data_IF_731359060639
#
_entry.id   IF_731359060639
#
_cell.length_a   1.000
_cell.length_b   1.000
_cell.length_c   1.000
_cell.angle_alpha   90.00
_cell.angle_beta   90.00
_cell.angle_gamma   90.00
#
_symmetry.space_group_name_H-M   'P 1'
#
loop_
_entity.id
_entity.type
_entity.pdbx_description
1 polymer ?
#
# COMPACT_ATOMS: atom_id res chain seq x y z
N UNK A 1 13.51 13.42 14.70
CA UNK A 1 13.11 12.24 15.74
C UNK A 1 13.96 11.38 15.93
N UNK A 2 14.30 11.34 17.44
CA UNK A 2 14.95 9.99 17.49
C UNK A 2 14.89 8.80 17.68
N UNK A 3 13.10 8.66 17.45
CA UNK A 3 12.47 7.24 17.60
C UNK A 3 11.77 6.86 16.02
N UNK A 4 12.34 7.70 15.37
CA UNK A 4 12.17 7.10 13.81
C UNK A 4 13.35 6.98 12.83
N UNK A 5 13.56 5.41 12.29
CA UNK A 5 14.78 4.85 11.81
C UNK A 5 14.62 3.72 11.48
N UNK A 6 15.08 3.64 10.42
CA UNK A 6 15.39 1.90 9.68
C UNK A 6 16.48 0.74 9.96
N UNK A 7 16.11 -0.24 10.77
CA UNK A 7 17.34 -0.86 10.60
C UNK A 7 17.18 -2.38 9.96
N UNK A 8 18.13 -2.53 9.02
CA UNK A 8 18.02 -4.20 8.33
C UNK A 8 18.73 -4.98 9.12
N UNK A 9 18.28 -6.10 9.28
CA UNK A 9 18.50 -7.04 9.94
C UNK A 9 19.21 -8.61 9.45
N UNK A 10 18.42 -8.85 8.18
CA UNK A 10 19.28 -9.65 7.40
C UNK A 10 18.98 -9.08 5.90
N UNK A 11 20.19 -9.31 5.40
CA UNK A 11 19.61 -9.05 3.61
C UNK A 11 19.92 -10.73 3.08
N UNK A 12 19.22 -10.92 2.24
CA UNK A 12 19.65 -12.19 1.34
C UNK A 12 20.66 -12.07 0.69
N UNK A 13 21.41 -12.85 0.27
CA UNK A 13 23.03 -12.83 -0.08
C UNK A 13 22.58 -13.13 -1.73
N UNK A 14 21.61 -13.59 -2.33
CA UNK A 14 21.33 -13.92 -3.84
C UNK A 14 20.30 -13.01 -4.29
N UNK A 15 19.57 -12.24 -3.81
CA UNK A 15 18.68 -11.28 -4.08
C UNK A 15 18.57 -9.88 -3.71
N UNK A 16 17.30 -9.29 -3.74
CA UNK A 16 17.79 -7.72 -3.55
C UNK A 16 16.79 -7.98 -2.02
N UNK A 17 15.98 -9.14 -1.23
CA UNK A 17 15.12 -8.93 -0.52
C UNK A 17 16.34 -9.13 0.74
N UNK A 18 15.30 -8.25 1.65
CA UNK A 18 15.84 -8.02 3.22
C UNK A 18 14.79 -7.68 4.76
N UNK A 19 15.26 -8.22 5.72
CA UNK A 19 14.10 -8.30 6.56
C UNK A 19 14.97 -7.18 7.51
N UNK A 20 14.04 -6.53 8.09
CA UNK A 20 14.41 -5.14 9.02
C UNK A 20 13.34 -4.66 9.80
N UNK A 21 13.32 -3.81 10.44
CA UNK A 21 12.56 -2.94 11.41
C UNK A 21 12.60 -1.68 11.31
N UNK A 22 11.27 -0.87 11.04
CA UNK A 22 10.78 0.42 11.01
C UNK A 22 10.70 1.05 12.24
N UNK A 23 11.11 1.67 12.77
CA UNK A 23 10.99 2.25 14.08
C UNK A 23 10.05 3.81 13.96
N UNK A 24 8.67 3.69 14.65
CA UNK A 24 7.90 5.21 14.43
C UNK A 24 7.26 5.13 15.82
N UNK A 25 7.13 6.07 15.93
CA UNK A 25 6.19 6.56 17.48
C UNK A 25 5.04 5.78 17.70
N UNK A 26 4.40 5.04 16.95
CA UNK A 26 3.18 4.24 17.14
C UNK A 26 3.64 2.75 17.37
N UNK A 27 4.79 2.22 17.26
CA UNK A 27 5.39 1.16 17.57
C UNK A 27 6.46 1.12 15.98
N UNK A 28 6.90 -0.66 16.52
CA UNK A 28 7.82 -1.07 15.18
C UNK A 28 7.25 -1.69 14.38
N UNK A 29 7.55 -1.68 12.96
CA UNK A 29 7.53 -2.24 12.26
C UNK A 29 8.22 -3.41 11.03
N UNK A 30 7.61 -4.50 11.74
CA UNK A 30 8.98 -5.71 10.82
C UNK A 30 8.69 -5.93 9.34
N UNK A 31 9.23 -5.13 8.63
CA UNK A 31 9.33 -5.55 7.03
C UNK A 31 9.85 -7.07 6.56
N UNK A 32 9.64 -7.26 5.42
CA UNK A 32 9.24 -6.70 4.44
C UNK A 32 7.54 -7.01 5.18
N UNK A 33 6.80 -5.40 4.75
CA UNK A 33 5.28 -5.44 5.15
C UNK A 33 4.30 -5.36 4.24
N UNK A 34 2.66 -5.55 4.35
CA UNK A 34 1.52 -5.43 3.72
C UNK A 34 0.57 -4.29 4.69
N UNK A 35 0.12 -3.16 4.21
CA UNK A 35 -0.51 -2.47 4.79
C UNK A 35 -2.25 -2.47 4.88
N UNK A 36 -2.87 -3.02 5.08
CA UNK A 36 -4.29 -2.69 4.49
C UNK A 36 -4.49 -1.39 4.63
N UNK A 37 -5.77 -1.36 3.34
CA UNK A 37 -5.87 0.13 3.17
C UNK A 37 -7.04 0.79 4.06
N UNK A 38 -6.96 1.89 4.98
CA UNK A 38 -8.25 1.93 5.52
C UNK A 38 -8.63 4.02 4.58
N UNK A 39 -9.52 3.70 3.84
CA UNK A 39 -9.54 4.70 2.60
C UNK A 39 -10.40 5.71 3.32
N UNK A 40 -11.50 5.44 4.41
CA UNK A 40 -11.77 6.49 5.24
C UNK A 40 -12.23 6.53 6.73
N UNK A 41 -10.59 6.49 7.35
CA UNK A 41 -10.76 5.85 8.46
C UNK A 41 -10.96 4.27 9.35
N UNK A 42 -10.92 3.44 8.02
CA UNK A 42 -11.51 2.46 8.15
C UNK A 42 -11.01 1.15 7.11
N UNK A 43 -10.50 0.27 7.47
CA UNK A 43 -10.44 -0.68 6.43
C UNK A 43 -12.34 -1.79 6.25
N UNK A 44 -12.15 -1.66 5.22
CA UNK A 44 -13.50 -1.73 4.98
C UNK A 44 -13.96 -3.13 5.00
N UNK A 45 -14.70 -2.93 6.33
CA UNK A 45 -15.40 -4.39 6.91
C UNK A 45 -14.28 -5.56 7.72
N UNK A 46 -13.78 -4.94 8.33
CA UNK A 46 -13.19 -5.62 9.14
C UNK A 46 -12.20 -4.66 10.16
N UNK A 47 -13.08 -4.69 11.70
CA UNK A 47 -12.75 -4.02 13.04
C UNK A 47 -11.21 -3.78 13.04
N UNK A 48 -10.81 -2.71 13.90
CA UNK A 48 -8.91 -2.60 14.57
C UNK A 48 -8.89 -3.50 14.98
N UNK A 49 -9.67 -4.48 16.34
CA UNK A 49 -9.04 -5.52 16.85
C UNK A 49 -9.23 -6.82 16.41
N UNK A 50 -9.79 -6.75 14.90
CA UNK A 50 -9.61 -8.16 13.77
C UNK A 50 -8.12 -7.88 13.41
N UNK A 51 -8.13 -6.57 12.65
CA UNK A 51 -6.81 -6.44 12.10
C UNK A 51 -5.45 -6.46 12.92
N UNK A 52 -5.50 -6.32 14.05
CA UNK A 52 -4.55 -6.53 15.30
C UNK A 52 -4.44 -7.96 15.23
N UNK A 53 -5.85 -9.11 15.68
CA UNK A 53 -5.49 -10.78 15.32
C UNK A 53 -5.03 -10.71 14.24
N UNK A 54 -5.36 -10.51 13.24
CA UNK A 54 -5.03 -10.89 11.54
C UNK A 54 -2.94 -10.71 11.62
N UNK A 55 -2.88 -9.68 12.55
CA UNK A 55 -1.26 -9.10 12.48
C UNK A 55 -0.74 -7.77 11.61
N UNK A 56 -1.80 -7.09 11.05
CA UNK A 56 -1.73 -5.98 11.08
C UNK A 56 -0.47 -5.11 12.18
N UNK A 57 0.67 -4.51 11.61
CA UNK A 57 1.75 -3.92 12.19
C UNK A 57 1.38 -2.02 11.61
N UNK A 58 0.77 -1.95 10.38
CA UNK A 58 0.64 -0.21 10.27
C UNK A 58 -0.54 -0.62 9.07
N UNK A 59 -1.50 -0.02 9.29
CA UNK A 59 -2.63 0.50 7.87
C UNK A 59 -2.11 2.16 7.44
N UNK A 60 -3.02 1.80 6.00
CA UNK A 60 -2.66 2.63 5.07
C UNK A 60 -4.06 3.98 5.67
N UNK A 61 -4.30 5.38 5.23
CA UNK A 61 -5.58 5.64 5.28
C UNK A 61 -5.07 7.35 3.72
N UNK A 62 -6.47 7.18 3.11
CA UNK A 62 -6.14 8.09 2.16
C UNK A 62 -6.62 9.84 2.10
N UNK A 63 -5.47 10.28 2.15
CA UNK A 63 -5.84 11.99 2.40
C UNK A 63 -6.99 12.75 1.69
N UNK A 64 -7.14 12.48 0.62
CA UNK A 64 -7.62 12.54 -0.47
C UNK A 64 -9.62 12.78 0.03
N UNK A 65 -9.68 11.38 0.75
CA UNK A 65 -10.63 10.69 0.82
C UNK A 65 -11.06 11.44 2.49
N UNK A 66 -10.40 11.67 2.89
CA UNK A 66 -10.22 12.23 4.63
C UNK A 66 -10.63 13.68 4.32
N UNK A 67 -9.87 14.39 3.75
CA UNK A 67 -9.79 15.53 3.40
C UNK A 67 -11.44 15.84 2.93
N UNK A 68 -12.15 15.17 1.69
CA UNK A 68 -13.47 15.91 1.26
C UNK A 68 -14.61 14.87 2.57
N UNK A 69 -14.16 14.54 3.19
CA UNK A 69 -15.21 13.53 4.42
C UNK A 69 -14.70 12.93 5.28
N UNK A 70 -14.48 13.24 6.64
CA UNK A 70 -15.10 13.95 7.23
C UNK A 70 -14.53 15.46 7.47
N UNK A 71 -13.24 16.03 6.70
CA UNK A 71 -12.37 16.46 6.69
C UNK A 71 -11.30 16.56 7.76
N UNK A 72 -9.86 16.94 7.53
CA UNK A 72 -8.96 16.85 8.30
C UNK A 72 -9.22 17.50 9.45
N UNK A 73 -9.65 18.73 9.38
CA UNK A 73 -9.82 19.60 11.01
C UNK A 73 -10.89 19.19 11.69
N UNK A 74 -11.80 18.68 11.31
CA UNK A 74 -12.52 17.61 12.12
C UNK A 74 -12.09 16.40 13.31
N UNK A 75 -10.73 15.28 12.38
CA UNK A 75 -10.00 14.31 12.44
C UNK A 75 -9.26 14.71 13.31
N UNK A 76 -7.99 16.44 13.27
CA UNK A 76 -7.65 16.81 13.85
C UNK A 76 -8.32 17.19 15.40
N UNK A 77 -9.41 17.72 15.45
CA UNK A 77 -10.05 18.19 16.52
C UNK A 77 -10.84 17.16 17.21
N UNK A 78 -10.41 15.48 16.97
CA UNK A 78 -10.93 14.44 17.52
C UNK A 78 -9.57 13.52 18.34
N UNK A 79 -8.25 14.67 18.16
CA UNK A 79 -7.14 13.87 18.45
C UNK A 79 -6.38 13.37 17.33
N UNK A 80 -6.46 13.39 15.76
CA UNK A 80 -5.64 12.65 14.63
C UNK A 80 -6.45 11.67 14.90
N UNK A 81 -5.86 10.53 13.49
CA UNK A 81 -6.98 9.21 12.56
C UNK A 81 -6.47 8.09 13.96
N UNK A 82 -5.57 8.29 15.01
CA UNK A 82 -5.62 7.24 16.17
C UNK A 82 -6.70 7.26 16.98
N UNK A 83 -6.54 7.98 17.44
CA UNK A 83 -8.23 8.45 18.37
C UNK A 83 -9.38 8.32 17.72
N UNK A 84 -9.28 8.78 16.26
CA UNK A 84 -10.42 8.81 15.91
C UNK A 84 -11.24 7.42 15.28
N UNK A 85 -10.59 6.48 15.18
CA UNK A 85 -10.63 5.37 14.36
C UNK A 85 -9.83 4.59 15.48
N UNK A 86 -9.47 4.51 16.32
CA UNK A 86 -9.36 3.55 17.45
C UNK A 86 -8.59 2.83 17.25
N UNK A 87 -7.37 3.38 16.66
CA UNK A 87 -6.13 2.20 15.92
C UNK A 87 -4.67 2.80 16.66
N UNK A 88 -4.49 2.25 17.42
CA UNK A 88 -3.08 2.54 18.70
C UNK A 88 -1.74 2.12 17.57
N UNK A 89 -1.63 1.24 16.70
CA UNK A 89 -0.12 1.15 15.92
C UNK A 89 -0.13 2.37 14.30
N UNK A 90 1.26 1.87 13.95
CA UNK A 90 1.34 3.03 12.96
C UNK A 90 0.43 3.37 11.99
N UNK A 91 0.66 4.23 11.40
CA UNK A 91 -0.45 4.81 10.11
C UNK A 91 0.65 5.85 9.26
N UNK A 92 0.35 5.32 7.44
CA UNK A 92 0.40 6.04 7.15
C UNK A 92 -0.41 6.68 5.95
N UNK A 93 -0.33 8.05 5.94
CA UNK A 93 -1.27 8.60 5.09
C UNK A 93 -1.10 8.95 3.47
N UNK A 94 -1.66 8.46 2.58
CA UNK A 94 -0.88 8.72 1.29
C UNK A 94 -0.74 10.30 0.71
N UNK A 95 -0.13 10.96 -0.69
CA UNK A 95 -0.29 12.11 -0.40
C UNK A 95 -1.67 12.75 -1.27
N UNK A 96 -2.50 12.17 -1.51
CA UNK A 96 -4.00 12.13 -2.05
C UNK A 96 -3.64 12.53 -3.81
N UNK A 97 -2.52 12.73 -4.05
CA UNK A 97 -2.26 12.79 -5.39
C UNK A 97 -2.90 12.01 -6.82
N UNK A 98 -2.87 10.66 -6.14
CA UNK A 98 -3.45 9.70 -7.31
C UNK A 98 -5.24 9.67 -7.25
N UNK A 99 -5.29 9.90 -5.97
CA UNK A 99 -7.00 10.02 -6.25
C UNK A 99 -7.43 10.98 -6.66
N UNK A 100 -6.88 12.57 -6.57
CA UNK A 100 -7.31 13.85 -7.39
C UNK A 100 -7.53 13.77 -8.89
N UNK A 101 -6.24 12.97 -9.41
CA UNK A 101 -5.75 12.68 -10.34
C UNK A 101 -6.74 11.65 -11.57
N UNK A 102 -7.57 10.78 -10.46
CA UNK A 102 -8.07 9.77 -11.01
C UNK A 102 -9.56 9.71 -10.37
N UNK A 103 -10.13 10.32 -9.45
CA UNK A 103 -11.35 10.26 -9.37
C UNK A 103 -12.16 11.61 -9.67
N UNK A 104 -11.35 12.80 -9.72
CA UNK A 104 -11.86 14.41 -9.84
C UNK A 104 -12.18 14.15 -11.45
N UNK A 105 -13.35 14.56 -12.20
CA UNK A 105 -14.13 14.43 -13.34
C UNK A 105 -13.40 15.61 -13.97
N UNK A 106 -13.31 17.00 -13.36
CA UNK A 106 -12.12 18.03 -13.98
C UNK A 106 -11.42 18.10 -12.83
N UNK A 107 -9.71 17.91 -13.25
CA UNK A 107 -8.75 18.97 -12.78
C UNK A 107 -8.13 19.65 -13.56
N UNK A 108 -7.56 20.27 -13.18
CA UNK A 108 -6.56 21.87 -13.38
C UNK A 108 -5.26 21.61 -12.78
N UNK A 109 -4.50 20.80 -13.56
CA UNK A 109 -2.93 20.87 -12.82
C UNK A 109 -1.96 21.90 -12.95
N UNK A 110 -1.33 22.96 -12.69
CA UNK A 110 -0.52 23.75 -12.76
C UNK A 110 0.54 23.73 -11.93
N UNK A 111 1.80 24.42 -11.77
CA UNK A 111 2.86 24.52 -11.24
C UNK A 111 2.91 24.64 -9.79
N UNK A 112 1.72 25.47 -9.69
CA UNK A 112 1.27 25.43 -8.16
C UNK A 112 0.39 24.76 -7.02
N UNK A 113 -0.37 23.96 -7.92
CA UNK A 113 -1.65 22.76 -7.36
C UNK A 113 -2.32 22.67 -8.53
N UNK A 114 -3.30 21.78 -7.74
CA UNK A 114 -4.86 20.63 -8.49
C UNK A 114 -5.69 21.86 -7.83
N UNK A 115 -6.24 22.39 -8.96
CA UNK A 115 -7.97 22.45 -9.22
C UNK A 115 -8.54 20.95 -9.57
N UNK A 116 -9.75 21.09 -8.70
CA UNK A 116 -10.30 19.80 -8.98
C UNK A 116 -11.91 19.72 -8.45
N UNK A 117 -12.52 18.93 -8.72
CA UNK A 117 -14.29 19.15 -8.48
C UNK A 117 -14.55 18.04 -7.54
N UNK A 118 -14.91 17.75 -6.09
CA UNK A 118 -15.65 17.03 -5.38
C UNK A 118 -16.32 16.36 -6.01
N UNK A 119 -15.75 14.95 -5.86
CA UNK A 119 -16.93 13.86 -6.63
C UNK A 119 -18.28 13.12 -5.12
N UNK A 120 -18.20 13.65 -4.21
CA UNK A 120 -19.30 13.73 -2.82
C UNK A 120 -20.07 14.86 -3.07
N UNK A 121 -19.86 15.83 -3.73
CA UNK A 121 -20.77 17.11 -3.65
C UNK A 121 -20.36 18.30 -4.56
N UNK A 122 -19.63 17.89 -5.46
CA UNK A 122 -19.07 18.81 -6.78
C UNK A 122 -18.53 20.00 -5.97
N UNK A 123 -18.29 20.45 -5.13
CA UNK A 123 -17.05 21.45 -4.20
C UNK A 123 -16.83 21.80 -5.31
N UNK A 124 -15.63 22.71 -5.39
CA UNK A 124 -14.32 23.35 -6.12
C UNK A 124 -13.48 23.28 -5.08
N UNK A 125 -12.05 22.69 -5.10
CA UNK A 125 -10.78 22.75 -4.12
C UNK A 125 -9.97 23.07 -4.99
N UNK A 126 -8.75 23.26 -4.23
CA UNK A 126 -7.24 24.05 -5.09
C UNK A 126 -6.51 23.48 -3.86
N UNK A 127 -5.92 22.38 -3.92
CA UNK A 127 -4.42 22.31 -3.19
C UNK A 127 -3.49 21.91 -3.58
N UNK A 128 -2.21 22.77 -3.00
CA UNK A 128 -1.01 22.88 -3.12
C UNK A 128 -0.35 21.82 -2.42
N UNK A 129 0.94 21.67 -2.99
CA UNK A 129 1.88 20.91 -1.82
C UNK A 129 1.85 21.04 -0.64
N UNK A 130 1.75 22.43 -0.39
CA UNK A 130 2.07 23.03 1.41
C UNK A 130 0.17 22.79 1.98
N UNK A 131 -0.74 22.78 1.42
CA UNK A 131 -2.43 22.39 1.77
C UNK A 131 -2.15 20.32 2.06
N UNK A 132 -1.65 20.29 1.02
CA UNK A 132 -1.41 18.53 1.29
C UNK A 132 -0.41 18.26 2.59
N UNK A 133 0.59 18.98 2.75
CA UNK A 133 1.23 18.56 4.37
C UNK A 133 0.03 19.30 5.25
N UNK A 134 -0.41 20.29 5.16
CA UNK A 134 -0.97 20.80 5.92
C UNK A 134 -2.13 19.56 6.25
N UNK A 135 -3.08 18.95 5.47
CA UNK A 135 -3.97 18.22 5.64
C UNK A 135 -3.24 17.10 6.23
N UNK A 136 -2.05 16.31 5.85
CA UNK A 136 -1.48 15.42 6.47
C UNK A 136 -1.05 15.53 7.62
N UNK A 137 -0.54 16.57 8.32
CA UNK A 137 -0.56 17.29 9.84
C UNK A 137 -1.72 17.13 10.21
N UNK A 138 -2.97 17.39 10.04
CA UNK A 138 -4.40 17.29 11.07
C UNK A 138 -4.60 16.24 11.24
N UNK A 139 -4.15 15.17 9.89
CA UNK A 139 -4.66 14.32 9.65
C UNK A 139 -3.66 12.87 11.12
N UNK A 140 -2.58 13.17 11.54
CA UNK A 140 -1.51 12.66 12.39
C UNK A 140 -1.41 11.49 12.28
N UNK A 141 -0.81 10.96 10.64
CA UNK A 141 0.01 9.45 10.76
C UNK A 141 1.43 9.69 11.34
N UNK A 142 1.72 8.18 11.45
CA UNK A 142 3.71 8.34 11.69
C UNK A 142 4.25 8.70 10.30
N UNK A 143 3.76 8.37 9.51
CA UNK A 143 4.30 8.48 8.07
C UNK A 143 3.34 9.53 7.09
N UNK A 144 3.91 10.22 6.35
CA UNK A 144 2.86 11.44 5.36
C UNK A 144 4.05 11.48 4.07
N UNK A 145 3.19 11.10 2.46
CA UNK A 145 4.13 11.29 1.55
C UNK A 145 3.84 12.68 0.69
N UNK A 146 5.00 12.86 0.49
CA UNK A 146 4.83 14.10 -0.22
C UNK A 146 3.91 14.05 -1.48
N UNK A 147 3.10 15.41 -1.84
CA UNK A 147 2.50 15.80 -2.89
C UNK A 147 3.16 15.24 -4.32
N UNK A 148 2.40 14.19 -5.01
CA UNK A 148 2.89 14.31 -6.57
C UNK A 148 1.65 14.09 -7.63
N UNK A 149 2.52 14.08 -8.65
CA UNK A 149 1.64 13.76 -9.74
C UNK A 149 1.78 12.66 -10.80
N UNK A 150 0.82 11.24 -10.20
CA UNK A 150 1.35 10.13 -11.05
C UNK A 150 0.52 10.47 -12.84
N UNK A 151 1.69 9.83 -13.69
CA UNK A 151 1.49 9.32 -15.38
C UNK A 151 0.19 8.39 -14.98
N UNK A 152 -0.97 8.27 -15.94
CA UNK A 152 -1.18 7.28 -16.24
C UNK A 152 -0.78 6.73 -17.30
N UNK A 153 -0.32 5.07 -17.33
CA UNK A 153 0.21 4.00 -18.64
C UNK A 153 -0.10 4.25 -19.40
N UNK A 154 0.81 4.53 -20.65
CA UNK A 154 0.73 4.72 -21.88
C UNK A 154 0.56 6.35 -22.20
N UNK A 155 0.87 7.89 -21.16
CA UNK A 155 1.54 8.35 -21.27
C UNK A 155 2.38 8.67 -22.27
N UNK A 156 2.71 9.64 -23.02
CA UNK A 156 3.73 9.97 -23.71
C UNK A 156 4.70 10.16 -23.17
N UNK A 157 6.36 9.98 -23.35
CA UNK A 157 7.56 10.62 -23.05
C UNK A 157 7.58 11.94 -22.43
N UNK A 158 6.99 12.89 -23.12
CA UNK A 158 6.84 14.77 -22.98
C UNK A 158 6.25 14.51 -21.43
N UNK A 159 4.76 13.95 -21.94
CA UNK A 159 3.97 14.27 -20.41
C UNK A 159 4.29 13.82 -19.65
N UNK A 160 5.20 12.60 -19.65
CA UNK A 160 5.92 12.06 -18.16
C UNK A 160 7.15 12.74 -17.62
N UNK A 161 7.88 13.33 -18.17
CA UNK A 161 8.89 14.42 -18.46
C UNK A 161 7.99 15.66 -17.33
N UNK A 162 7.08 16.25 -17.94
CA UNK A 162 6.51 16.93 -17.31
C UNK A 162 5.53 16.82 -15.57
N UNK A 163 4.98 15.64 -15.89
CA UNK A 163 4.48 15.38 -13.90
C UNK A 163 5.95 14.72 -13.60
N UNK A 164 6.75 14.29 -13.75
CA UNK A 164 8.07 13.99 -12.62
C UNK A 164 8.65 15.69 -12.72
N UNK A 165 9.09 16.13 -13.34
CA UNK A 165 9.31 17.54 -12.93
C UNK A 165 8.82 18.13 -11.85
N UNK A 166 7.15 18.06 -11.80
CA UNK A 166 6.03 18.57 -11.09
C UNK A 166 6.43 18.37 -9.79
N UNK A 167 6.60 16.56 -9.62
CA UNK A 167 6.83 16.09 -8.66
C UNK A 167 7.95 16.32 -7.77
N UNK A 168 8.65 16.46 -8.73
CA UNK A 168 9.99 17.48 -7.93
C UNK A 168 9.85 18.46 -7.05
N UNK A 169 9.41 19.79 -8.01
CA UNK A 169 9.22 20.79 -7.79
C UNK A 169 8.20 20.57 -6.25
N UNK A 170 7.03 19.58 -6.55
CA UNK A 170 6.30 19.47 -5.31
C UNK A 170 6.82 19.60 -4.08
N UNK A 171 8.02 18.44 -4.19
CA UNK A 171 8.30 17.87 -3.32
C UNK A 171 9.67 18.41 -2.61
N UNK A 172 10.23 19.82 -3.32
CA UNK A 172 10.71 20.93 -2.07
C UNK A 172 10.17 21.65 -1.82
N UNK A 173 8.57 22.11 -2.12
CA UNK A 173 7.66 22.60 -1.42
C UNK A 173 7.13 21.65 -0.24
N UNK A 174 6.80 20.47 -0.58
CA UNK A 174 6.35 20.09 0.88
C UNK A 174 7.10 19.51 1.90
N UNK A 175 8.56 19.33 1.73
CA UNK A 175 9.68 19.25 2.45
C UNK A 175 10.37 20.71 3.47
N UNK A 176 9.92 21.92 2.59
CA UNK A 176 10.33 23.02 2.79
C UNK A 176 9.15 23.96 4.05
N UNK A 177 8.32 23.37 3.77
CA UNK A 177 6.57 23.77 4.36
C UNK A 177 6.49 22.58 6.03
N UNK A 178 7.02 21.06 5.72
CA UNK A 178 6.77 19.80 6.73
C UNK A 178 7.51 20.53 7.88
N UNK A 179 7.24 20.43 8.74
CA UNK A 179 7.56 21.34 10.33
C UNK A 179 7.29 20.20 11.41
N UNK A 180 6.65 19.21 11.86
CA UNK A 180 6.29 18.60 12.34
C UNK A 180 6.89 17.22 12.49
N UNK A 181 7.85 17.51 13.54
CA UNK A 181 9.20 16.51 13.76
C UNK A 181 8.54 14.95 14.24
N UNK A 182 7.13 14.93 14.79
CA UNK A 182 6.26 13.20 14.95
C UNK A 182 5.91 12.56 13.80
N UNK A 183 5.74 12.98 12.59
CA UNK A 183 5.86 12.79 11.34
C UNK A 183 6.90 12.67 10.31
N UNK A 184 6.89 11.39 9.69
CA UNK A 184 8.15 11.10 9.12
C UNK A 184 7.46 11.36 7.72
N UNK A 185 8.25 12.18 7.01
CA UNK A 185 7.61 12.74 5.67
C UNK A 185 8.50 11.65 4.44
N UNK A 186 7.94 10.77 3.22
CA UNK A 186 8.54 9.96 2.34
C UNK A 186 8.27 10.60 1.03
N UNK A 187 9.44 11.02 0.67
CA UNK A 187 9.25 11.74 -0.95
C UNK A 187 8.48 10.76 -2.12
N UNK A 188 8.24 11.02 -2.93
CA UNK A 188 7.91 9.65 -3.95
C UNK A 188 8.72 9.70 -5.73
N UNK A 189 9.42 8.84 -5.89
CA UNK A 189 9.85 8.81 -7.23
C UNK A 189 8.72 8.23 -8.64
N UNK A 190 8.56 9.27 -9.43
CA UNK A 190 7.74 9.17 -10.36
C UNK A 190 8.62 8.95 -11.44
N UNK A 191 8.18 8.36 -12.85
CA UNK A 191 9.05 8.45 -14.30
C UNK A 191 7.86 7.50 -15.49
N UNK A 192 6.98 6.95 -14.59
CA UNK A 192 6.05 6.56 -15.29
C UNK A 192 7.11 5.05 -15.85
N UNK A 193 6.61 4.39 -16.97
CA UNK A 193 7.74 3.54 -17.35
C UNK A 193 9.08 3.62 -17.88
N UNK A 194 9.46 5.02 -18.09
CA UNK A 194 11.08 5.32 -18.81
C UNK A 194 11.91 5.25 -17.60
N UNK A 195 13.09 4.45 -17.82
CA UNK A 195 13.96 4.10 -16.80
C UNK A 195 14.75 5.15 -17.03
N UNK A 196 15.48 6.20 -17.96
CA UNK A 196 15.83 7.03 -17.56
C UNK A 196 15.32 8.38 -17.17
N UNK A 197 13.73 8.43 -17.09
CA UNK A 197 13.00 9.03 -16.02
C UNK A 197 13.26 9.27 -14.44
N UNK A 198 13.26 7.82 -14.42
CA UNK A 198 13.12 7.04 -12.97
C UNK A 198 14.71 7.28 -12.48
N UNK A 199 15.42 7.10 -12.93
CA UNK A 199 16.84 7.54 -12.58
C UNK A 199 17.31 8.85 -12.44
N UNK A 200 16.67 9.91 -13.56
CA UNK A 200 16.67 11.13 -13.12
C UNK A 200 16.31 11.49 -11.54
N UNK A 201 14.62 10.83 -11.46
CA UNK A 201 13.70 11.41 -10.49
C UNK A 201 14.27 11.15 -9.46
N UNK A 202 15.02 9.25 -9.47
CA UNK A 202 15.72 8.58 -7.62
C UNK A 202 16.84 10.08 -7.60
N UNK A 203 17.26 10.18 -8.33
CA UNK A 203 18.77 10.81 -8.24
C UNK A 203 18.63 12.62 -7.17
N UNK A 204 17.71 13.11 -7.78
CA UNK A 204 16.98 14.37 -7.63
C UNK A 204 16.17 13.98 -5.99
N UNK A 205 15.60 13.25 -5.80
CA UNK A 205 14.49 12.28 -4.83
C UNK A 205 15.27 12.02 -3.25
N UNK A 206 16.67 11.52 -3.77
CA UNK A 206 17.45 11.28 -2.74
C UNK A 206 18.02 12.01 -1.53
N UNK A 207 17.97 13.33 -1.87
CA UNK A 207 18.70 14.15 -1.23
C UNK A 207 17.31 14.84 0.45
N UNK A 208 16.33 14.57 -0.18
CA UNK A 208 14.72 14.45 0.66
C UNK A 208 14.31 13.33 0.93
N UNK A 209 15.00 12.13 1.05
CA UNK A 209 14.84 10.54 1.64
C UNK A 209 15.33 10.42 2.73
N UNK A 210 15.31 10.90 4.10
CA UNK A 210 15.61 10.84 5.03
C UNK A 210 14.65 9.74 5.94
N UNK A 211 13.79 9.17 5.90
CA UNK A 211 13.15 8.02 6.62
C UNK A 211 12.80 6.83 6.16
N UNK A 212 12.51 7.22 4.63
CA UNK A 212 12.05 6.27 3.39
C UNK A 212 11.99 6.88 2.51
N UNK A 213 11.75 6.11 1.38
CA UNK A 213 11.45 6.68 0.09
C UNK A 213 9.87 5.55 -0.72
N UNK A 214 9.11 6.57 -1.51
CA UNK A 214 8.38 5.86 -1.97
C UNK A 214 8.37 5.71 -3.78
N UNK A 215 7.86 4.42 -4.26
CA UNK A 215 7.54 4.07 -5.70
C UNK A 215 6.65 4.22 -6.05
N UNK A 216 6.53 5.41 -6.86
CA UNK A 216 4.68 5.49 -7.25
C UNK A 216 4.71 5.58 -9.20
N UNK A 217 4.02 5.12 -9.35
CA UNK A 217 3.33 5.42 -10.75
C UNK A 217 3.65 4.03 -11.31
N UNK A 218 3.93 2.93 -10.77
CA UNK A 218 3.96 1.75 -11.09
C UNK A 218 2.65 0.69 -10.86
N UNK A 219 2.23 -0.47 -11.38
CA UNK A 219 0.70 -1.06 -10.57
C UNK A 219 -0.38 0.06 -11.53
N UNK A 220 -0.38 0.80 -12.13
CA UNK A 220 -1.22 1.80 -13.10
C UNK A 220 -1.86 1.60 -14.11
N UNK A 221 -1.36 0.02 -14.68
CA UNK A 221 -1.98 -0.61 -16.05
C UNK A 221 -1.26 -1.37 -16.66
N UNK A 222 0.28 -1.29 -16.80
CA UNK A 222 1.31 -1.81 -17.15
C UNK A 222 1.39 -3.03 -17.01
N UNK A 223 1.57 -4.23 -17.76
CA UNK A 223 1.89 -5.83 -17.90
C UNK A 223 3.16 -5.95 -16.37
N UNK A 224 2.84 -6.72 -15.74
CA UNK A 224 3.69 -6.86 -14.76
C UNK A 224 4.83 -7.11 -15.20
N UNK A 225 5.35 -7.95 -16.34
CA UNK A 225 6.68 -8.13 -16.51
C UNK A 225 7.27 -6.20 -16.74
N UNK A 226 6.87 -5.63 -17.03
CA UNK A 226 7.09 -4.51 -17.74
C UNK A 226 7.48 -3.77 -16.08
N UNK A 227 6.63 -3.62 -15.22
CA UNK A 227 7.12 -3.26 -13.54
C UNK A 227 7.82 -4.28 -13.28
N UNK A 228 7.95 -5.22 -13.34
CA UNK A 228 9.43 -5.81 -12.65
C UNK A 228 10.49 -5.19 -13.72
N UNK A 229 10.65 -4.84 -14.96
CA UNK A 229 11.60 -5.12 -16.12
C UNK A 229 12.31 -3.23 -15.37
N UNK A 230 11.25 -2.45 -15.01
CA UNK A 230 11.57 -0.75 -14.61
C UNK A 230 12.28 -1.37 -13.01
N UNK A 231 11.90 -1.84 -12.53
CA UNK A 231 11.88 -2.14 -11.06
C UNK A 231 13.45 -2.71 -10.77
N UNK A 232 13.70 -3.72 -11.69
CA UNK A 232 14.94 -4.17 -12.40
C UNK A 232 16.65 -3.73 -12.37
N UNK A 233 15.78 -2.26 -12.95
CA UNK A 233 16.70 -1.46 -13.98
C UNK A 233 16.86 0.02 -12.07
N UNK A 234 15.80 -0.16 -11.86
CA UNK A 234 16.09 1.41 -10.70
C UNK A 234 17.06 0.78 -9.41
N UNK A 235 16.00 -0.55 -8.56
CA UNK A 235 16.57 -0.58 -7.69
C UNK A 235 17.37 -0.84 -6.66
N UNK A 236 18.89 -1.32 -7.45
CA UNK A 236 20.01 -1.27 -7.42
C UNK A 236 20.63 0.00 -6.99
N UNK A 237 20.11 1.24 -7.26
CA UNK A 237 20.47 2.87 -6.88
C UNK A 237 19.65 3.27 -6.28
N UNK A 238 18.69 2.57 -5.36
CA UNK A 238 17.89 3.21 -4.22
C UNK A 238 19.06 3.00 -2.74
N UNK A 239 18.16 3.69 -2.23
CA UNK A 239 19.80 3.76 -0.63
C UNK A 239 19.23 2.15 0.02
N UNK A 240 19.65 2.12 1.27
CA UNK A 240 19.78 0.87 1.80
C UNK A 240 19.87 1.00 3.10
N UNK A 241 19.64 2.19 3.20
CA UNK A 241 19.81 2.58 5.02
C UNK A 241 18.42 3.20 5.90
N UNK A 242 17.55 3.29 4.22
CA UNK A 242 15.71 3.52 5.00
C UNK A 242 14.85 2.08 3.75
N UNK A 243 13.41 1.94 4.56
CA UNK A 243 12.66 1.47 3.85
C UNK A 243 11.96 2.20 2.53
N UNK A 244 12.16 0.85 1.31
CA UNK A 244 11.62 1.07 -0.04
C UNK A 244 9.79 0.46 0.04
N UNK A 245 9.20 1.76 -0.55
CA UNK A 245 7.43 1.42 -0.44
C UNK A 245 7.00 1.51 -1.95
N UNK A 246 7.10 0.28 -2.17
CA UNK A 246 6.07 0.39 -3.93
C UNK A 246 4.78 0.20 -3.57
N UNK A 247 4.24 1.24 -4.20
CA UNK A 247 2.86 1.93 -3.82
C UNK A 247 1.88 1.39 -4.77
N UNK A 248 0.86 0.73 -4.19
CA UNK A 248 -0.82 0.69 -4.66
C UNK A 248 -0.35 -1.03 -5.20
N UNK A 249 0.51 -1.69 -4.63
CA UNK A 249 1.11 -2.98 -5.19
C UNK A 249 0.29 -4.57 -4.24
N UNK A 250 -0.51 -5.38 -4.46
CA UNK A 250 -0.59 -6.05 -3.67
C UNK A 250 -0.87 -7.81 -3.89
N UNK A 251 -1.19 -7.70 -5.04
CA UNK A 251 -1.52 -9.15 -5.12
C UNK A 251 -0.20 -10.55 -4.81
N UNK A 252 -0.46 -11.47 -4.50
CA UNK A 252 0.41 -12.44 -3.46
C UNK A 252 1.62 -12.49 -4.22
N UNK A 253 1.35 -12.70 -5.27
CA UNK A 253 2.87 -12.91 -6.51
C UNK A 253 3.41 -11.27 -6.66
N UNK A 254 2.86 -10.77 -6.73
CA UNK A 254 3.78 -9.28 -6.88
C UNK A 254 4.36 -8.64 -5.66
N UNK A 255 3.98 -9.12 -4.79
CA UNK A 255 4.57 -9.02 -3.00
C UNK A 255 6.09 -10.12 -3.06
N UNK A 256 5.30 -11.22 -3.05
CA UNK A 256 6.95 -11.71 -3.46
C UNK A 256 7.74 -11.52 -4.16
N UNK A 257 7.62 -10.89 -6.03
CA UNK A 257 8.33 -10.41 -6.50
C UNK A 257 9.35 -9.23 -6.34
N UNK A 258 8.14 -8.26 -5.57
CA UNK A 258 8.82 -6.86 -5.07
C UNK A 258 9.64 -7.17 -3.70
N UNK A 259 9.20 -8.31 -3.02
CA UNK A 259 10.55 -8.07 -1.63
C UNK A 259 11.93 -9.04 -2.13
N UNK A 260 11.58 -9.79 -3.57
CA UNK A 260 12.92 -10.45 -4.35
C UNK A 260 14.09 -9.38 -4.63
N UNK A 261 13.52 -7.90 -5.70
CA UNK A 261 13.75 -7.23 -5.58
C UNK A 261 14.18 -5.76 -4.55
N UNK A 262 13.98 -6.42 -3.24
CA UNK A 262 14.69 -5.16 -2.30
C UNK A 262 13.09 -4.29 -1.97
N UNK A 263 12.20 -4.64 -2.11
CA UNK A 263 11.16 -3.66 -1.76
C UNK A 263 10.44 -4.07 -0.43
N UNK A 264 10.48 -3.25 0.67
CA UNK A 264 9.92 -3.65 1.62
C UNK A 264 8.65 -3.21 2.27
N UNK A 265 8.15 -2.53 2.07
CA UNK A 265 6.87 -2.40 2.02
C UNK A 265 5.39 -1.73 0.95
N UNK A 266 4.58 -2.13 1.13
CA UNK A 266 3.28 -2.47 0.15
C UNK A 266 2.16 -2.23 0.50
N UNK A 267 1.12 -1.56 0.14
CA UNK A 267 -0.59 -1.36 -0.28
C UNK A 267 -1.20 -2.10 -1.38
N UNK A 268 -2.28 -2.23 -0.78
CA UNK A 268 -3.12 -2.20 -1.87
C UNK A 268 -4.59 -2.55 -1.64
N UNK A 269 -5.76 -1.70 -1.92
CA UNK A 269 -7.19 -1.80 -1.85
C UNK A 269 -7.91 -3.46 -2.37
N UNK A 270 -6.97 -4.25 -2.66
CA UNK A 270 -7.47 -5.65 -3.64
C UNK A 270 -7.71 -6.42 -2.54
N UNK A 271 -7.36 -6.79 -1.55
CA UNK A 271 -8.06 -7.63 -0.21
C UNK A 271 -9.07 -7.20 0.06
N UNK A 272 -9.55 -6.07 0.42
CA UNK A 272 -11.01 -6.20 0.40
C UNK A 272 -11.71 -5.61 -0.31
N UNK A 273 -11.10 -4.94 -1.73
CA UNK A 273 -12.21 -5.03 -2.92
C UNK A 273 -12.66 -6.44 -3.72
N UNK A 274 -11.53 -7.25 -3.84
CA UNK A 274 -12.25 -8.60 -4.21
C UNK A 274 -12.88 -9.34 -3.14
N UNK A 275 -13.13 -9.20 -2.02
CA UNK A 275 -13.88 -10.15 -1.18
C UNK A 275 -14.82 -9.79 -1.12
N UNK A 276 -15.37 -7.98 -1.09
CA UNK A 276 -16.72 -7.86 -1.16
C UNK A 276 -16.92 -8.03 -2.21
N UNK A 277 -16.65 -8.40 -3.25
CA UNK A 277 -17.21 -9.27 -4.46
C UNK A 277 -17.19 -11.04 -4.59
N UNK A 278 -16.83 -11.17 -3.43
CA UNK A 278 -17.00 -13.19 -3.12
C UNK A 278 -15.65 -13.21 -3.86
N UNK A 279 -14.37 -12.84 -4.12
CA UNK A 279 -12.91 -13.59 -4.00
C UNK A 279 -12.26 -13.67 -2.98
N UNK A 280 -11.53 -14.66 -2.79
CA UNK A 280 -10.69 -14.99 -1.61
C UNK A 280 -9.31 -15.45 -2.26
N UNK A 281 -8.47 -14.92 -1.44
CA UNK A 281 -7.07 -15.15 -1.87
C UNK A 281 -6.63 -16.75 -1.07
N UNK A 282 -5.90 -17.25 -1.56
CA UNK A 282 -5.60 -18.58 -0.49
C UNK A 282 -3.85 -18.97 -1.35
N UNK A 283 -3.40 -20.41 -0.29
CA UNK A 283 -2.42 -20.62 -0.44
C UNK A 283 -2.41 -21.86 -1.62
N UNK A 284 -3.20 -21.83 -2.46
CA UNK A 284 -3.39 -22.75 -3.69
C UNK A 284 -4.32 -21.94 -5.12
N UNK A 285 -3.85 -20.09 -4.54
CA UNK A 285 -4.34 -19.36 -5.72
C UNK A 285 -5.77 -18.79 -5.11
N UNK A 286 -6.38 -18.20 -6.19
CA UNK A 286 -7.63 -17.43 -5.54
C UNK A 286 -8.67 -18.13 -6.22
N UNK A 287 -9.85 -18.20 -5.29
CA UNK A 287 -11.06 -18.82 -5.92
C UNK A 287 -12.35 -17.60 -5.52
N UNK A 288 -13.56 -18.12 -6.28
CA UNK A 288 -14.55 -17.08 -6.79
C UNK A 288 -15.51 -18.39 -5.87
N UNK A 289 -15.68 -17.61 -4.89
CA UNK A 289 -16.60 -18.26 -3.99
C UNK A 289 -17.84 -18.55 -4.09
N UNK A 290 -18.77 -17.63 -4.74
CA UNK A 290 -19.84 -17.42 -5.49
C UNK A 290 -20.09 -18.95 -6.91
N UNK A 291 -19.15 -19.49 -7.27
CA UNK A 291 -18.97 -20.76 -7.84
C UNK A 291 -19.85 -21.64 -7.61
N UNK A 292 -20.44 -22.46 -8.22
CA UNK A 292 -21.87 -23.52 -8.48
C UNK A 292 -21.06 -25.07 -7.25
N UNK A 293 -19.74 -24.73 -7.70
CA UNK A 293 -19.04 -25.87 -7.10
C UNK A 293 -18.86 -25.98 -5.66
N UNK A 294 -18.82 -24.93 -4.93
CA UNK A 294 -18.71 -24.66 -3.72
C UNK A 294 -20.20 -24.83 -2.72
N UNK A 295 -21.26 -25.14 -3.49
CA UNK A 295 -22.62 -25.26 -2.93
C UNK A 295 -23.03 -26.28 -1.88
N UNK A 296 -22.06 -27.05 -2.15
CA UNK A 296 -22.18 -28.56 -0.46
C UNK A 296 -20.52 -28.34 -0.31
N UNK A 297 -20.04 -27.77 -0.35
CA UNK A 297 -18.62 -27.70 -0.24
C UNK A 297 -18.37 -27.10 1.56
N UNK A 298 -18.07 -28.35 2.27
CA UNK A 298 -18.03 -28.28 3.79
C UNK A 298 -16.74 -27.54 4.14
N UNK A 299 -15.80 -27.56 3.52
CA UNK A 299 -14.42 -27.75 3.49
C UNK A 299 -14.28 -26.00 4.25
N UNK A 300 -13.02 -25.46 5.13
CA UNK A 300 -12.30 -24.30 4.84
C UNK A 300 -12.76 -23.57 3.55
N UNK A 301 -12.09 -22.05 3.44
CA UNK A 301 -11.69 -21.09 2.18
C UNK A 301 -10.29 -22.03 1.97
N UNK A 302 -9.69 -21.97 2.81
CA UNK A 302 -8.12 -22.63 2.71
C UNK A 302 -7.36 -23.23 4.09
N UNK A 303 -7.20 -24.34 3.58
CA UNK A 303 -7.00 -25.77 5.07
C UNK A 303 -5.64 -25.30 5.08
N UNK A 304 -4.72 -24.25 4.91
CA UNK A 304 -3.89 -23.74 5.42
C UNK A 304 -3.50 -22.88 6.56
N UNK A 305 -5.01 -22.07 6.40
CA UNK A 305 -5.67 -21.12 7.05
C UNK A 305 -6.39 -20.96 8.23
N UNK A 306 -5.53 -20.71 9.52
CA UNK A 306 -6.46 -20.51 10.78
C UNK A 306 -6.96 -19.19 10.92
N UNK A 307 -6.98 -18.51 10.21
CA UNK A 307 -8.12 -17.01 10.24
C UNK A 307 -9.47 -17.63 11.20
N UNK A 308 -10.13 -16.23 11.48
CA UNK A 308 -11.00 -16.82 12.38
C UNK A 308 -12.62 -17.21 11.03
N UNK A 309 -12.37 -16.67 10.01
CA UNK A 309 -12.95 -17.16 8.85
C UNK A 309 -12.98 -18.71 8.63
N UNK A 310 -11.65 -19.04 8.53
CA UNK A 310 -11.76 -20.88 8.39
C UNK A 310 -11.57 -21.53 9.57
N UNK A 311 -11.67 -21.31 10.77
CA UNK A 311 -11.56 -22.06 11.58
C UNK A 311 -13.54 -22.16 11.88
N UNK A 312 -14.35 -21.31 11.06
CA UNK A 312 -16.00 -21.25 12.11
C UNK A 312 -16.44 -21.43 11.00
N UNK A 313 -16.16 -21.34 9.56
CA UNK A 313 -17.02 -21.35 8.62
C UNK A 313 -16.34 -22.06 7.50
N UNK A 314 -17.41 -22.73 6.03
CA UNK A 314 -17.05 -23.50 5.02
C UNK A 314 -17.16 -22.66 3.72
N UNK A 315 -16.66 -23.08 2.68
CA UNK A 315 -17.27 -22.24 1.54
C UNK A 315 -18.53 -22.12 1.23
N UNK A 316 -19.33 -23.67 1.74
CA UNK A 316 -20.78 -23.32 1.24
C UNK A 316 -21.49 -22.62 1.81
N UNK A 317 -21.49 -22.15 3.26
CA UNK A 317 -21.74 -20.89 4.00
C UNK A 317 -21.45 -19.68 3.74
N UNK A 318 -20.23 -19.45 3.19
CA UNK A 318 -19.67 -17.98 2.68
C UNK A 318 -20.54 -18.03 1.55
N UNK A 319 -20.60 -19.00 0.29
CA UNK A 319 -21.08 -18.51 -1.11
C UNK A 319 -22.27 -18.48 -0.63
N UNK A 320 -23.07 -18.93 -0.22
CA UNK A 320 -24.85 -18.65 0.60
C UNK A 320 -24.67 -16.98 0.78
N UNK A 321 -24.25 -16.91 2.06
CA UNK A 321 -24.08 -14.98 2.13
C UNK A 321 -23.44 -14.18 1.16
N UNK A 322 -22.51 -14.54 0.61
CA UNK A 322 -22.09 -13.69 -0.40
C UNK A 322 -22.88 -13.62 -1.76
N UNK A 323 -23.78 -14.68 -2.38
CA UNK A 323 -25.25 -14.80 -3.08
C UNK A 323 -26.24 -14.42 -2.25
N UNK A 324 -26.60 -13.66 -1.51
CA UNK A 324 -27.94 -13.38 -0.82
C UNK A 324 -27.44 -11.74 -0.30
N UNK A 325 -26.41 -11.29 -0.62
CA UNK A 325 -25.76 -9.70 -0.63
C UNK A 325 -25.66 -9.71 1.08
N UNK A 326 -25.11 -10.43 1.85
CA UNK A 326 -25.30 -9.97 3.73
C UNK A 326 -23.99 -9.76 3.54
N UNK A 327 -23.85 -8.76 4.27
CA UNK A 327 -22.45 -8.29 4.88
C UNK A 327 -21.47 -8.52 5.49
N UNK A 328 -21.60 -9.65 6.14
CA UNK A 328 -20.65 -10.58 6.60
C UNK A 328 -20.11 -11.35 5.93
N UNK A 329 -20.91 -11.55 4.60
CA UNK A 329 -19.89 -12.33 3.24
C UNK A 329 -18.45 -11.40 2.97
N UNK A 330 -18.91 -10.12 3.14
CA UNK A 330 -17.50 -9.87 2.47
C UNK A 330 -16.94 -9.37 3.24
N UNK A 331 -17.05 -9.19 4.97
CA UNK A 331 -16.28 -8.85 5.90
C UNK A 331 -15.68 -10.49 6.26
N UNK A 332 -16.12 -11.53 6.41
CA UNK A 332 -14.98 -12.71 6.73
C UNK A 332 -14.23 -12.76 5.59
N UNK A 333 -14.31 -12.70 4.22
CA UNK A 333 -13.62 -12.80 3.35
C UNK A 333 -12.96 -11.69 3.20
N UNK A 334 -12.88 -10.71 3.87
CA UNK A 334 -11.89 -9.20 3.90
C UNK A 334 -11.01 -9.86 5.07
N UNK A 335 -11.78 -10.37 6.18
CA UNK A 335 -10.72 -10.58 7.21
C UNK A 335 -9.53 -11.67 6.64
N UNK A 336 -10.23 -12.88 6.12
CA UNK A 336 -9.14 -14.17 5.61
C UNK A 336 -8.36 -13.41 4.85
N UNK A 337 -8.62 -12.57 3.65
CA UNK A 337 -7.53 -12.45 2.67
C UNK A 337 -6.55 -11.41 3.30
N UNK A 338 -6.41 -10.34 3.96
CA UNK A 338 -5.86 -9.69 5.16
C UNK A 338 -5.30 -10.24 5.80
N UNK A 339 -5.34 -11.78 6.70
CA UNK A 339 -4.89 -13.25 6.75
C UNK A 339 -4.13 -13.40 6.42
N UNK A 340 -4.41 -13.77 5.07
CA UNK A 340 -3.48 -14.63 4.48
C UNK A 340 -2.18 -13.88 3.87
N UNK A 341 -2.36 -12.29 3.41
CA UNK A 341 -1.43 -11.21 2.80
C UNK A 341 -0.37 -11.35 4.16
N UNK A 342 -0.78 -11.10 4.97
CA UNK A 342 -0.18 -11.07 6.38
C UNK A 342 0.73 -12.35 6.59
N UNK A 343 0.45 -13.40 6.61
CA UNK A 343 0.63 -14.53 6.76
C UNK A 343 2.09 -15.03 5.52
N UNK A 344 1.58 -14.65 4.56
CA UNK A 344 2.46 -14.73 3.20
C UNK A 344 3.88 -13.78 3.78
N UNK A 345 3.68 -12.38 4.29
CA UNK A 345 4.62 -11.74 4.23
C UNK A 345 5.11 -12.19 5.64
N UNK A 346 4.65 -12.47 6.94
CA UNK A 346 5.76 -13.33 7.66
C UNK A 346 6.60 -13.94 7.01
N UNK A 347 6.32 -15.81 6.30
CA UNK A 347 6.88 -16.40 5.47
C UNK A 347 7.62 -16.14 5.03
N UNK A 348 8.00 -14.79 3.85
CA UNK A 348 8.89 -14.19 3.16
C UNK A 348 9.96 -13.83 4.13
N UNK A 349 9.26 -12.91 5.45
CA UNK A 349 10.30 -12.25 6.28
C UNK A 349 11.52 -13.79 7.12
N UNK A 350 10.92 -14.46 7.47
CA UNK A 350 11.17 -15.82 7.94
C UNK A 350 12.08 -16.52 6.86
N UNK A 351 11.58 -16.64 5.80
CA UNK A 351 12.73 -17.03 4.83
C UNK A 351 13.97 -16.16 4.67
N UNK A 352 13.99 -14.85 4.28
CA UNK A 352 15.06 -14.38 4.82
C UNK A 352 15.53 -14.45 5.46
N UNK A 353 15.30 -14.60 6.61
CA UNK A 353 15.86 -14.45 8.05
C UNK A 353 16.34 -15.84 8.53
N UNK A 354 16.05 -17.30 7.61
CA UNK A 354 16.46 -18.21 7.15
C UNK A 354 17.39 -18.42 6.62
N UNK A 355 17.63 -17.78 5.49
CA UNK A 355 18.21 -17.99 4.28
C UNK A 355 18.29 -19.22 3.24
N UNK A 356 16.72 -19.03 3.61
CA UNK A 356 16.24 -19.97 2.25
C UNK A 356 14.87 -19.17 1.09
N UNK A 357 15.11 -17.67 1.12
CA UNK A 357 14.18 -17.21 0.59
C UNK A 357 13.65 -17.76 -0.50
N UNK A 358 14.44 -18.08 -1.95
CA UNK A 358 15.03 -18.77 -2.89
C UNK A 358 13.76 -19.81 -3.15
N UNK A 359 14.21 -20.82 -2.25
CA UNK A 359 12.92 -21.86 -1.91
C UNK A 359 11.76 -21.57 -1.90
N UNK A 360 11.57 -20.92 -0.56
CA UNK A 360 10.03 -20.27 -0.69
C UNK A 360 9.66 -19.60 -1.34
N UNK A 361 10.23 -18.97 -2.30
CA UNK A 361 9.47 -18.41 -3.61
C UNK A 361 9.40 -19.47 -4.75
N UNK A 362 10.53 -20.49 -4.94
CA UNK A 362 9.72 -21.50 -6.29
C UNK A 362 8.49 -22.04 -4.80
N UNK A 363 8.38 -22.76 -4.10
CA UNK A 363 7.06 -23.51 -3.11
C UNK A 363 6.26 -22.55 -3.62
N UNK A 364 6.34 -21.16 -3.13
CA UNK A 364 5.10 -20.41 -3.26
C UNK A 364 4.48 -20.34 -4.51
N UNK A 365 5.48 -20.48 -5.72
CA UNK A 365 4.40 -20.67 -7.06
C UNK A 365 4.29 -22.19 -7.74
N UNK A 366 4.32 -23.18 -7.01
CA UNK A 366 4.63 -23.96 -7.34
C UNK A 366 3.04 -24.56 -6.62
N UNK A 367 2.60 -23.86 -5.38
CA UNK A 367 1.76 -23.89 -4.86
C UNK A 367 0.24 -23.05 -5.62
N UNK A 368 0.80 -21.77 -5.69
CA UNK A 368 -0.21 -20.67 -5.82
C UNK A 368 -0.69 -20.39 -7.30
N UNK A 369 0.11 -21.16 -8.20
CA UNK A 369 0.12 -21.02 -9.79
C UNK A 369 0.47 -22.61 -10.21
N UNK A 370 0.62 -23.37 -9.69
CA UNK A 370 1.25 -24.60 -10.52
C UNK A 370 1.83 -24.64 -11.12
N UNK A 371 3.17 -23.16 -11.11
CA UNK A 371 3.64 -23.33 -12.22
C UNK A 371 5.34 -23.32 -11.09
N UNK A 372 6.61 -23.86 -11.75
CA UNK A 372 7.72 -23.86 -11.62
C UNK A 372 8.73 -22.86 -11.69
N UNK A 373 9.71 -22.43 -11.25
CA UNK A 373 10.33 -20.97 -11.20
C UNK A 373 11.86 -21.15 -11.40
#
# INVERSE_FOLDING_TARGET
>A
MENFYFETIKQDPETGARAGVLHTPHGDIETPVYMPVGTQAMVKGVYPRDLTEAGSQIILANTYHLFMRPGDEIVRNAGGLHKFMNWDKPILTDSGGFQVFSLAKLNNIKDEGVTFSSNVDGSKHFITPERAIDIENNLGADIIMAFDQCSEYGADYKSSVKAMKRTLSWLDRCYNHHKNENQALFPIVQGNVFKDLRDTSLKETIPYAKYGIGIGGLSVGEPKELMYDVMDSMLPNYPTNIPRYLMGVGSPDCLVEGVYRGIDMFDCVLATRIARNGTAMTSQGKIVVRNGKYKEDFTPLDPECDCYCCKNYTKAYLRHMVNVNEMMGGMLLSLHNITYLHKLMKGIRNSILGGYFKDFRKEFYKKYENRDI
#
